data_IF_760270234379
#
_entry.id   IF_760270234379
#
_cell.length_a   1.000
_cell.length_b   1.000
_cell.length_c   1.000
_cell.angle_alpha   90.00
_cell.angle_beta   90.00
_cell.angle_gamma   90.00
#
_symmetry.space_group_name_H-M   'P 1'
#
loop_
_entity.id
_entity.type
_entity.pdbx_description
1 polymer ?
#
# COMPACT_ATOMS: atom_id res chain seq x y z
N UNK A 1 5.97 -18.43 -15.90
CA UNK A 1 5.49 -18.67 -14.76
C UNK A 1 5.67 -18.37 -13.56
N UNK A 2 5.31 -17.55 -12.55
CA UNK A 2 6.17 -17.11 -11.31
C UNK A 2 5.81 -18.26 -10.17
N UNK A 3 6.74 -18.76 -9.41
CA UNK A 3 6.81 -19.99 -8.55
C UNK A 3 5.63 -19.03 -7.33
N UNK A 4 5.42 -19.95 -6.76
CA UNK A 4 4.22 -19.88 -5.59
C UNK A 4 4.91 -19.17 -4.40
N UNK A 5 6.57 -19.46 -4.16
CA UNK A 5 7.34 -18.54 -3.18
C UNK A 5 7.22 -16.89 -3.73
N UNK A 6 7.54 -16.54 -4.98
CA UNK A 6 7.47 -15.11 -5.92
C UNK A 6 6.00 -14.70 -5.57
N UNK A 7 4.70 -15.69 -5.96
CA UNK A 7 3.92 -14.82 -6.17
C UNK A 7 3.44 -14.49 -4.37
N UNK A 8 3.39 -15.33 -3.06
CA UNK A 8 3.65 -14.93 -2.00
C UNK A 8 4.20 -13.90 -1.45
N UNK A 9 5.48 -13.72 -1.73
CA UNK A 9 6.31 -12.89 -1.98
C UNK A 9 5.77 -11.22 -2.61
N UNK A 10 5.56 -11.34 -3.81
CA UNK A 10 4.80 -10.28 -4.42
C UNK A 10 3.40 -9.42 -3.38
N UNK A 11 2.69 -10.36 -3.29
CA UNK A 11 1.64 -10.51 -2.36
C UNK A 11 2.09 -10.01 -1.00
N UNK A 12 3.06 -10.15 -0.38
CA UNK A 12 3.63 -9.52 1.46
C UNK A 12 3.72 -8.13 0.97
N UNK A 13 4.86 -8.00 -0.03
CA UNK A 13 4.97 -6.51 -0.38
C UNK A 13 4.54 -5.47 -0.80
N UNK A 14 2.94 -6.03 -1.45
CA UNK A 14 1.99 -5.06 -1.72
C UNK A 14 1.03 -4.49 -0.25
N UNK A 15 1.21 -5.96 0.35
CA UNK A 15 0.20 -5.87 1.88
C UNK A 15 1.20 -4.88 3.02
N UNK A 16 2.52 -5.24 2.80
CA UNK A 16 3.75 -4.30 3.69
C UNK A 16 3.69 -2.64 3.20
N UNK A 17 3.23 -2.49 1.62
CA UNK A 17 3.02 -1.20 1.61
C UNK A 17 1.96 -0.66 1.71
N UNK A 18 0.93 -0.66 1.57
CA UNK A 18 -0.38 -0.81 2.48
C UNK A 18 -0.36 -0.54 3.68
N UNK A 19 -0.08 -1.27 4.19
CA UNK A 19 0.79 -1.29 5.97
C UNK A 19 0.88 0.21 6.24
N UNK A 20 1.74 0.38 5.44
CA UNK A 20 2.80 1.74 5.74
C UNK A 20 1.82 3.05 5.23
N UNK A 21 1.16 2.81 4.38
CA UNK A 21 0.00 3.94 3.60
C UNK A 21 -1.00 3.92 4.47
N UNK A 22 -1.15 2.92 5.35
CA UNK A 22 -2.21 3.06 6.64
C UNK A 22 -2.28 3.68 7.96
N UNK A 23 -0.82 4.01 7.86
CA UNK A 23 -0.26 4.35 9.34
C UNK A 23 0.31 6.44 9.16
N UNK A 24 -0.41 7.01 9.19
CA UNK A 24 -0.50 8.73 9.24
C UNK A 24 0.79 9.01 10.11
N UNK A 25 1.33 8.16 11.23
CA UNK A 25 2.37 8.69 11.96
C UNK A 25 3.68 8.08 11.66
N UNK A 26 3.19 6.90 11.11
CA UNK A 26 4.50 6.21 9.76
C UNK A 26 4.96 7.77 9.25
N UNK A 27 3.81 7.80 8.14
CA UNK A 27 4.19 9.17 7.04
C UNK A 27 4.67 9.91 7.30
N UNK A 28 4.32 10.44 8.89
CA UNK A 28 4.79 11.83 8.84
C UNK A 28 6.46 11.70 9.74
N UNK A 29 6.31 10.64 10.12
CA UNK A 29 8.00 10.55 10.57
C UNK A 29 8.88 10.45 9.50
N UNK A 30 8.45 9.43 8.23
CA UNK A 30 9.31 9.26 7.17
C UNK A 30 9.77 9.97 6.18
N UNK A 31 8.45 10.26 5.75
CA UNK A 31 8.09 11.00 4.08
C UNK A 31 8.59 12.43 4.74
N UNK A 32 8.16 12.42 5.74
CA UNK A 32 7.97 14.38 5.91
C UNK A 32 9.16 14.60 6.72
N UNK A 33 9.91 13.90 7.81
CA UNK A 33 10.80 14.11 8.65
C UNK A 33 12.13 13.27 8.46
N UNK A 34 12.04 12.07 7.41
CA UNK A 34 13.36 11.38 6.97
C UNK A 34 13.57 10.40 8.24
N UNK A 35 13.23 10.31 9.28
CA UNK A 35 13.09 9.42 10.48
C UNK A 35 13.37 8.48 10.37
N UNK A 36 14.08 7.35 10.15
CA UNK A 36 14.36 6.10 10.42
C UNK A 36 15.00 5.70 9.76
N UNK A 37 15.61 3.98 9.66
CA UNK A 37 16.69 3.43 9.06
C UNK A 37 15.43 3.28 7.63
N UNK A 38 14.48 3.42 7.53
CA UNK A 38 13.76 2.92 6.33
C UNK A 38 14.31 4.46 5.37
N UNK A 39 14.43 4.22 4.25
CA UNK A 39 14.29 4.75 3.07
C UNK A 39 13.62 4.61 2.02
N UNK A 40 12.10 5.60 2.70
CA UNK A 40 10.78 5.39 1.77
C UNK A 40 10.66 6.54 1.41
N UNK A 41 10.22 7.14 0.75
CA UNK A 41 9.06 8.27 0.83
C UNK A 41 7.91 8.42 0.43
N UNK A 42 7.27 9.12 -0.27
CA UNK A 42 5.88 9.07 -0.67
C UNK A 42 5.77 8.46 -2.41
N UNK A 43 7.28 9.21 -3.26
CA UNK A 43 7.02 8.49 -4.76
C UNK A 43 8.13 7.09 -4.48
N UNK A 44 8.80 6.49 -3.73
CA UNK A 44 9.16 5.23 -3.45
C UNK A 44 8.19 4.18 -3.16
N UNK A 45 7.12 4.81 -2.26
CA UNK A 45 6.18 4.07 -1.85
C UNK A 45 5.23 3.69 -3.51
N UNK A 46 4.59 4.90 -3.88
CA UNK A 46 3.77 4.93 -5.23
C UNK A 46 4.50 3.92 -6.51
N UNK A 47 5.90 3.80 -6.24
CA UNK A 47 6.86 3.27 -7.28
C UNK A 47 6.36 1.59 -6.77
N UNK A 48 6.73 1.19 -5.65
CA UNK A 48 6.73 0.09 -5.18
C UNK A 48 5.37 -0.65 -5.07
N UNK A 49 4.23 0.53 -4.54
CA UNK A 49 3.35 -0.21 -4.67
C UNK A 49 2.19 -0.81 -6.22
N UNK A 50 2.45 0.04 -7.07
CA UNK A 50 2.13 -0.01 -8.44
C UNK A 50 2.91 -1.20 -9.06
N UNK A 51 4.19 -0.96 -9.20
CA UNK A 51 5.00 -2.06 -9.19
C UNK A 51 4.77 -3.28 -9.40
N UNK A 52 4.24 -3.48 -8.08
CA UNK A 52 3.90 -4.92 -7.39
C UNK A 52 2.05 -5.38 -7.41
N UNK A 53 1.50 -4.18 -7.11
CA UNK A 53 0.09 -4.06 -7.41
C UNK A 53 -0.23 -4.22 -8.37
N UNK A 54 -0.41 -3.53 -9.72
CA UNK A 54 -0.56 -3.22 -11.16
C UNK A 54 -1.19 -4.78 -11.78
N UNK A 55 0.58 -5.76 -11.51
CA UNK A 55 0.35 -7.04 -11.80
C UNK A 55 0.06 -8.15 -11.28
N UNK A 56 0.01 -8.02 -9.92
CA UNK A 56 -1.30 -8.94 -9.03
C UNK A 56 -2.81 -8.78 -8.85
N UNK A 57 -2.99 -7.49 -9.45
CA UNK A 57 -4.23 -6.87 -9.62
C UNK A 57 -4.86 -7.58 -11.26
N UNK A 58 -4.24 -7.57 -11.97
CA UNK A 58 -4.23 -8.02 -13.24
C UNK A 58 -4.55 -9.66 -13.17
N UNK A 59 -3.63 -10.22 -12.42
CA UNK A 59 -3.63 -11.87 -12.14
C UNK A 59 -4.21 -12.44 -10.89
N UNK A 60 -5.21 -11.49 -10.30
CA UNK A 60 -5.47 -11.69 -8.78
C UNK A 60 -5.82 -13.31 -8.55
N UNK A 61 -6.38 -14.07 -9.35
CA UNK A 61 -6.53 -15.55 -9.47
C UNK A 61 -5.18 -16.29 -9.59
N UNK A 62 -4.24 -15.96 -9.99
CA UNK A 62 -2.68 -16.86 -9.78
C UNK A 62 -2.20 -16.35 -8.69
N UNK A 63 -2.82 -15.47 -7.89
CA UNK A 63 -2.35 -15.28 -6.14
C UNK A 63 -3.06 -15.94 -5.20
N UNK A 64 -4.31 -16.24 -5.71
CA UNK A 64 -5.00 -17.04 -4.60
C UNK A 64 -6.09 -15.98 -4.13
N UNK A 65 -6.16 -14.96 -5.10
CA UNK A 65 -7.11 -13.82 -3.92
C UNK A 65 -8.65 -14.15 -4.20
N UNK A 66 -9.51 -14.18 -3.31
CA UNK A 66 -10.88 -13.90 -3.36
C UNK A 66 -11.55 -13.19 -4.14
N UNK A 67 -12.51 -12.61 -4.62
CA UNK A 67 -13.21 -11.68 -5.72
C UNK A 67 -13.17 -10.56 -4.80
N UNK A 68 -14.00 -10.79 -3.57
CA UNK A 68 -14.21 -9.73 -2.28
C UNK A 68 -13.07 -9.06 -1.99
N UNK A 69 -11.48 -9.85 -1.49
CA UNK A 69 -10.06 -9.03 -1.55
C UNK A 69 -9.51 -8.49 -3.16
N UNK A 70 -10.06 -8.85 -3.83
CA UNK A 70 -9.83 -8.42 -5.29
C UNK A 70 -10.67 -6.83 -5.80
N UNK A 71 -12.08 -7.11 -5.22
CA UNK A 71 -12.22 -5.73 -5.44
C UNK A 71 -12.49 -4.75 -4.27
N UNK A 72 -11.51 -4.87 -2.92
CA UNK A 72 -11.29 -4.36 -2.23
C UNK A 72 -10.01 -3.61 -2.37
N UNK A 73 -9.22 -4.19 -2.79
CA UNK A 73 -7.78 -3.73 -3.75
C UNK A 73 -8.03 -3.15 -4.28
N UNK A 74 -8.98 -3.44 -5.75
CA UNK A 74 -9.03 -2.90 -7.24
C UNK A 74 -9.39 -1.54 -6.78
N UNK A 75 -10.15 -1.46 -5.59
CA UNK A 75 -11.13 0.06 -4.91
C UNK A 75 -9.98 0.97 -3.95
N UNK A 76 -9.00 0.14 -3.63
CA UNK A 76 -7.41 1.10 -3.13
C UNK A 76 -7.07 1.48 -4.22
N UNK A 77 -6.68 0.63 -5.34
CA UNK A 77 -5.63 1.21 -5.98
C UNK A 77 -6.07 2.16 -6.94
N UNK A 78 -7.30 2.04 -7.19
CA UNK A 78 -8.23 3.30 -8.17
C UNK A 78 -7.35 4.40 -7.55
N UNK A 79 -8.43 4.80 -6.02
CA UNK A 79 -8.20 6.09 -5.31
C UNK A 79 -7.06 6.17 -5.10
N UNK A 80 -6.08 5.50 -4.95
CA UNK A 80 -4.41 5.77 -4.76
C UNK A 80 -4.32 6.05 -6.21
N UNK A 81 -4.02 5.94 -6.97
CA UNK A 81 -4.16 6.14 -8.35
C UNK A 81 -3.99 7.70 -8.83
N UNK A 82 -5.45 7.54 -8.73
CA UNK A 82 -6.02 8.97 -8.90
C UNK A 82 -5.73 9.97 -7.94
N UNK A 83 -4.98 9.88 -7.00
CA UNK A 83 -4.61 11.19 -5.91
C UNK A 83 -3.11 11.03 -6.18
N UNK A 84 -2.30 10.12 -6.34
CA UNK A 84 -0.89 9.91 -6.32
C UNK A 84 -0.67 11.17 -7.99
N UNK A 85 -1.50 11.01 -8.77
CA UNK A 85 -1.37 11.74 -10.20
C UNK A 85 -1.03 12.96 -10.12
N UNK A 86 -1.75 13.49 -9.04
CA UNK A 86 -1.84 14.93 -9.15
C UNK A 86 -0.96 15.99 -7.42
N UNK A 87 -0.46 15.04 -6.62
CA UNK A 87 -0.12 15.23 -5.78
C UNK A 87 1.56 14.45 -5.57
N UNK A 88 2.21 15.58 -5.05
CA UNK A 88 4.02 14.80 -4.53
C UNK A 88 4.58 15.45 -3.71
N UNK A 89 4.25 16.13 -2.84
CA UNK A 89 5.01 16.69 -1.83
C UNK A 89 3.70 16.31 -0.41
N UNK A 90 4.13 15.42 0.60
CA UNK A 90 3.31 14.97 1.63
C UNK A 90 3.07 15.81 2.40
N UNK A 91 4.33 16.52 2.74
CA UNK A 91 3.56 17.55 3.77
C UNK A 91 2.11 18.87 3.37
N UNK A 92 2.08 18.48 2.61
CA UNK A 92 0.91 19.81 1.44
C UNK A 92 -0.71 18.36 1.80
N UNK A 93 -0.73 17.46 1.76
CA UNK A 93 -1.59 16.57 1.44
C UNK A 93 -1.97 15.46 2.87
N UNK A 94 -0.57 15.51 3.80
CA UNK A 94 -0.91 14.32 4.46
C UNK A 94 -2.24 14.11 5.97
N UNK A 95 -2.70 15.82 6.18
CA UNK A 95 -3.87 15.98 7.00
C UNK A 95 -5.29 16.21 6.21
N UNK A 96 -4.84 15.96 5.00
CA UNK A 96 -6.27 16.30 4.24
C UNK A 96 -7.50 15.48 4.73
N UNK A 97 -8.38 15.67 4.38
CA UNK A 97 -9.71 14.94 4.10
C UNK A 97 -9.36 13.78 3.02
N UNK A 98 -9.35 13.94 1.90
CA UNK A 98 -8.67 13.06 1.05
C UNK A 98 -7.72 12.28 0.99
N UNK A 99 -6.52 12.70 2.14
CA UNK A 99 -5.40 11.33 2.17
C UNK A 99 -6.37 10.28 3.66
N UNK A 100 -7.23 11.23 4.25
CA UNK A 100 -7.46 10.67 5.61
C UNK A 100 -8.37 8.85 5.03
N UNK A 101 -9.18 9.56 3.68
CA UNK A 101 -10.12 8.48 3.02
C UNK A 101 -9.34 7.55 2.41
N UNK A 102 -7.78 7.79 1.86
CA UNK A 102 -7.08 6.35 1.37
C UNK A 102 -6.45 6.31 2.49
N UNK A 103 -6.18 6.41 3.69
CA UNK A 103 -5.68 5.91 4.76
C UNK A 103 -6.65 4.91 5.23
N UNK A 104 -8.20 5.36 5.08
CA UNK A 104 -9.31 4.15 5.86
C UNK A 104 -9.50 2.94 4.97
N UNK A 105 -9.48 3.35 3.34
CA UNK A 105 -9.42 2.21 2.55
C UNK A 105 -8.71 1.47 2.20
N UNK A 106 -7.27 1.79 2.86
CA UNK A 106 -5.85 1.04 3.11
C UNK A 106 -6.17 0.29 3.97
N UNK A 107 -6.81 0.35 5.41
CA UNK A 107 -7.32 -0.44 6.11
C UNK A 107 -8.49 -1.30 5.91
N UNK A 108 -9.13 -1.14 5.39
CA UNK A 108 -10.15 -1.43 4.55
C UNK A 108 -9.77 -3.09 3.92
N UNK A 109 -8.78 -2.81 3.45
CA UNK A 109 -7.60 -3.95 2.45
C UNK A 109 -7.05 -4.58 3.80
N UNK A 110 -6.45 -4.26 4.43
CA UNK A 110 -5.79 -4.92 5.43
C UNK A 110 -6.58 -6.04 6.00
N UNK A 111 -7.78 -5.55 6.22
CA UNK A 111 -8.75 -6.02 6.93
C UNK A 111 -9.30 -6.94 6.09
N UNK A 112 -9.20 -7.03 5.29
CA UNK A 112 -10.09 -8.40 4.04
C UNK A 112 -8.75 -9.02 3.81
N UNK A 113 -7.77 -8.84 3.81
CA UNK A 113 -6.95 -9.93 3.90
C UNK A 113 -5.78 -10.36 5.26
N UNK A 114 -6.70 -10.02 6.37
CA UNK A 114 -6.38 -10.58 7.45
C UNK A 114 -4.72 -10.23 8.07
N UNK A 115 -4.61 -9.13 7.66
CA UNK A 115 -3.04 -9.08 7.73
C UNK A 115 -2.82 -8.14 9.05
N UNK A 116 -1.86 -8.27 10.25
CA UNK A 116 -1.66 -8.07 11.23
C UNK A 116 -0.85 -7.16 11.27
N UNK A 117 -0.23 -6.91 10.22
CA UNK A 117 1.48 -5.92 9.70
C UNK A 117 2.91 -7.01 10.39
N UNK A 118 3.68 -7.14 9.71
CA UNK A 118 4.96 -7.61 10.72
C UNK A 118 5.27 -6.43 11.57
N UNK A 119 5.39 -7.29 12.75
CA UNK A 119 5.53 -6.17 14.28
C UNK A 119 7.57 -6.27 14.18
N UNK A 120 7.70 -5.44 13.68
CA UNK A 120 8.87 -5.63 12.79
C UNK A 120 9.63 -5.46 14.52
N UNK A 121 10.91 -6.55 14.14
CA UNK A 121 11.82 -7.14 15.65
C UNK A 121 12.78 -6.28 15.03
N UNK A 122 12.80 -5.04 15.75
CA UNK A 122 14.23 -4.30 15.86
C UNK A 122 15.14 -5.10 16.57
#
# INVERSE_FOLDING_TARGET
>A
MLTNKAKKQILTSVLETINNISDKKYQKKIWIHGEGPEVDDFDETCCNFFGDGDPLLENYKDFGLTEFQYLVLKKFRNYFRSFSDKQYHPSEFIDTPEWNEIIKIAKEVLKAFNYEGQKTKH
#
